data_IF_558699735509
#
_entry.id   IF_558699735509
#
_cell.length_a   1.000
_cell.length_b   1.000
_cell.length_c   1.000
_cell.angle_alpha   90.00
_cell.angle_beta   90.00
_cell.angle_gamma   90.00
#
_symmetry.space_group_name_H-M   'P 1'
#
loop_
_entity.id
_entity.type
_entity.pdbx_description
1 polymer ?
#
# COMPACT_ATOMS: atom_id res chain seq x y z
N UNK A 1 -20.68 35.59 34.69
CA UNK A 1 -22.23 35.51 33.32
C UNK A 1 -21.68 34.33 32.50
N UNK A 2 -22.18 33.35 32.87
CA UNK A 2 -22.10 32.21 31.38
C UNK A 2 -22.90 32.58 30.19
N UNK A 3 -21.69 32.77 29.22
CA UNK A 3 -21.98 32.76 27.81
C UNK A 3 -22.66 31.85 27.27
N UNK A 4 -24.10 31.74 26.78
CA UNK A 4 -24.91 30.97 25.86
C UNK A 4 -23.86 30.55 24.61
N UNK A 5 -23.48 29.69 24.37
CA UNK A 5 -22.89 29.45 23.29
C UNK A 5 -24.09 29.29 21.99
N UNK A 6 -24.10 29.78 20.82
CA UNK A 6 -25.12 29.61 19.80
C UNK A 6 -24.53 28.84 18.56
N UNK A 7 -25.29 28.01 18.30
CA UNK A 7 -24.69 27.05 17.15
C UNK A 7 -25.46 28.02 15.57
N UNK A 8 -26.47 28.67 15.90
CA UNK A 8 -27.49 28.68 14.64
C UNK A 8 -28.02 28.11 13.96
N UNK A 9 -28.48 26.85 14.24
CA UNK A 9 -28.99 25.85 13.90
C UNK A 9 -30.34 25.51 13.44
N UNK A 10 -30.83 25.65 12.64
CA UNK A 10 -32.26 25.76 12.13
C UNK A 10 -33.11 24.67 12.85
N UNK A 11 -34.13 24.45 12.65
CA UNK A 11 -35.01 23.24 13.67
C UNK A 11 -34.74 21.94 12.92
N UNK A 12 -34.91 21.81 11.65
CA UNK A 12 -34.66 20.58 10.71
C UNK A 12 -33.01 20.29 10.82
N UNK A 13 -32.07 20.70 11.15
CA UNK A 13 -30.67 20.27 11.61
C UNK A 13 -30.74 19.70 12.94
N UNK A 14 -31.43 20.20 14.15
CA UNK A 14 -31.49 20.00 15.58
C UNK A 14 -32.07 18.66 15.59
N UNK A 15 -33.77 18.23 14.86
CA UNK A 15 -34.16 17.00 14.38
C UNK A 15 -33.03 16.06 13.80
N UNK A 16 -32.18 16.09 12.66
CA UNK A 16 -32.03 15.60 12.14
C UNK A 16 -30.47 15.42 13.08
N UNK A 17 -29.89 16.31 14.00
CA UNK A 17 -28.79 15.92 14.70
C UNK A 17 -29.25 14.85 15.66
N UNK A 18 -30.26 15.48 16.02
CA UNK A 18 -30.54 14.23 17.03
C UNK A 18 -31.08 12.63 17.06
N UNK A 19 -31.13 12.25 15.66
CA UNK A 19 -31.87 11.28 15.02
C UNK A 19 -30.58 10.52 14.51
N UNK A 20 -29.59 11.28 13.97
CA UNK A 20 -28.42 10.74 13.99
C UNK A 20 -27.71 9.83 15.36
N UNK A 21 -27.35 10.95 16.06
CA UNK A 21 -26.68 11.04 17.26
C UNK A 21 -27.02 11.40 18.59
N UNK A 22 -27.94 10.63 18.62
CA UNK A 22 -29.33 10.10 19.64
C UNK A 22 -28.46 10.18 20.91
N UNK A 23 -27.44 10.03 21.21
CA UNK A 23 -26.69 10.45 22.80
C UNK A 23 -26.58 11.91 23.23
N UNK A 24 -26.15 12.68 22.13
CA UNK A 24 -26.70 14.20 22.21
C UNK A 24 -27.70 14.69 23.18
N UNK A 25 -29.44 14.09 23.18
CA UNK A 25 -30.04 14.32 24.20
C UNK A 25 -29.92 13.93 25.42
N UNK A 26 -28.86 13.12 25.73
CA UNK A 26 -28.96 12.50 27.10
C UNK A 26 -28.16 12.79 27.83
N UNK A 27 -27.13 13.80 26.97
CA UNK A 27 -26.28 14.54 27.56
C UNK A 27 -26.43 16.31 28.36
N UNK A 28 -26.13 16.37 29.48
CA UNK A 28 -26.59 17.66 30.44
C UNK A 28 -26.00 19.08 29.06
N UNK A 29 -26.81 20.21 29.19
CA UNK A 29 -26.70 21.26 28.68
C UNK A 29 -25.25 21.52 28.66
N UNK A 30 -24.50 21.98 30.20
CA UNK A 30 -23.31 22.20 30.70
C UNK A 30 -22.42 21.10 29.72
N UNK A 31 -22.36 19.97 29.79
CA UNK A 31 -21.71 19.18 28.70
C UNK A 31 -21.67 19.55 27.34
N UNK A 32 -22.51 19.90 26.75
CA UNK A 32 -22.99 19.94 25.21
C UNK A 32 -22.18 21.72 25.13
N UNK A 33 -22.76 22.48 26.35
CA UNK A 33 -22.04 23.94 26.20
C UNK A 33 -20.70 23.94 25.75
N UNK A 34 -20.12 23.03 26.76
CA UNK A 34 -18.28 22.58 27.17
C UNK A 34 -17.58 22.06 26.11
N UNK A 35 -18.37 21.42 25.16
CA UNK A 35 -18.34 20.50 23.65
C UNK A 35 -18.04 21.69 22.19
N UNK A 36 -19.12 22.63 22.42
CA UNK A 36 -19.45 23.59 22.05
C UNK A 36 -17.94 24.62 21.81
N UNK A 37 -17.61 24.45 23.07
CA UNK A 37 -16.16 25.68 23.39
C UNK A 37 -15.36 25.05 22.72
N UNK A 38 -14.77 23.81 23.21
CA UNK A 38 -13.78 23.14 23.11
C UNK A 38 -13.41 23.54 21.49
N UNK A 39 -14.75 22.50 20.34
CA UNK A 39 -14.65 22.76 19.04
C UNK A 39 -14.53 24.12 18.41
N UNK A 40 -15.44 25.13 19.14
CA UNK A 40 -15.05 26.50 18.50
C UNK A 40 -13.44 26.53 18.80
N UNK A 41 -13.05 26.66 20.02
CA UNK A 41 -11.45 26.97 20.21
C UNK A 41 -10.82 25.93 19.41
N UNK A 42 -10.55 24.98 19.00
CA UNK A 42 -9.72 24.17 17.86
C UNK A 42 -10.53 24.72 16.65
N UNK A 43 -10.94 25.68 16.38
CA UNK A 43 -11.18 25.97 15.06
C UNK A 43 -12.45 25.51 14.05
N UNK A 44 -13.31 24.44 14.64
CA UNK A 44 -14.19 24.17 14.13
C UNK A 44 -15.43 24.81 14.01
N UNK A 45 -16.06 25.15 13.14
CA UNK A 45 -17.41 25.90 11.99
C UNK A 45 -18.46 25.37 12.65
N UNK A 46 -19.48 26.58 12.80
CA UNK A 46 -20.79 26.00 13.75
C UNK A 46 -21.43 24.97 12.98
N UNK A 47 -21.38 25.63 11.72
CA UNK A 47 -22.19 24.07 10.84
C UNK A 47 -21.33 23.16 10.49
N UNK A 48 -19.84 22.77 10.67
CA UNK A 48 -19.14 21.72 10.91
C UNK A 48 -18.96 20.77 12.20
N UNK A 49 -19.42 21.67 13.60
CA UNK A 49 -19.98 21.12 15.22
C UNK A 49 -21.17 20.28 14.84
N UNK A 50 -22.21 20.88 13.59
CA UNK A 50 -23.15 20.60 13.51
C UNK A 50 -23.78 18.68 12.95
N UNK A 51 -22.44 19.39 12.03
CA UNK A 51 -22.19 17.96 10.58
C UNK A 51 -21.35 17.07 11.43
N UNK A 52 -20.81 17.09 12.26
CA UNK A 52 -19.96 16.30 13.44
C UNK A 52 -21.04 16.34 14.73
N UNK A 53 -21.69 15.79 14.77
CA UNK A 53 -22.48 15.86 15.92
C UNK A 53 -22.35 14.89 17.24
N UNK A 54 -21.39 14.23 16.78
CA UNK A 54 -20.38 13.07 17.78
C UNK A 54 -19.66 13.68 18.79
N UNK A 55 -19.21 14.86 17.85
CA UNK A 55 -18.23 15.67 19.35
C UNK A 55 -19.00 16.64 20.68
N UNK A 56 -20.52 16.36 20.36
CA UNK A 56 -21.16 16.97 20.95
C UNK A 56 -21.67 16.52 22.88
N UNK A 57 -21.54 14.61 22.60
CA UNK A 57 -22.05 13.78 23.50
C UNK A 57 -20.52 13.70 23.83
N UNK A 58 -19.05 13.90 23.58
CA UNK A 58 -17.66 13.69 24.64
C UNK A 58 -17.72 14.15 25.83
N UNK A 59 -16.72 13.22 26.25
CA UNK A 59 -16.31 13.88 27.80
C UNK A 59 -15.39 14.66 27.51
N UNK A 60 -15.82 15.84 27.83
CA UNK A 60 -14.74 17.51 27.99
C UNK A 60 -13.63 17.33 28.46
N UNK A 61 -13.49 16.58 29.53
CA UNK A 61 -12.16 16.32 30.16
C UNK A 61 -10.99 15.55 29.47
N UNK A 62 -12.03 14.32 28.45
CA UNK A 62 -11.00 13.66 27.38
C UNK A 62 -9.99 14.07 26.59
N UNK A 63 -11.00 15.37 25.83
CA UNK A 63 -10.12 16.49 25.46
C UNK A 63 -9.17 17.43 25.70
N UNK A 64 -9.59 18.02 26.98
CA UNK A 64 -8.30 18.81 27.56
C UNK A 64 -6.80 18.03 27.95
N UNK A 65 -7.43 17.01 28.74
CA UNK A 65 -6.32 16.06 28.50
C UNK A 65 -5.53 15.73 27.86
N UNK A 66 -5.88 15.59 26.95
CA UNK A 66 -5.48 15.35 25.36
C UNK A 66 -4.43 16.36 25.42
N UNK A 67 -5.16 17.43 25.09
CA UNK A 67 -4.11 18.88 24.86
C UNK A 67 -3.37 19.43 25.57
N UNK A 68 -3.47 18.91 26.78
CA UNK A 68 -2.64 19.07 27.81
C UNK A 68 -1.58 18.23 28.09
N UNK A 69 -1.57 17.05 28.13
CA UNK A 69 -0.94 16.17 27.92
C UNK A 69 0.19 14.97 27.09
N UNK A 70 -0.82 15.43 25.61
CA UNK A 70 -0.42 15.42 24.27
C UNK A 70 -0.29 16.33 23.37
N UNK A 71 0.32 17.82 23.67
CA UNK A 71 0.11 18.71 22.77
C UNK A 71 0.60 18.54 21.79
N UNK A 72 2.04 17.77 21.77
CA UNK A 72 2.79 17.25 20.61
C UNK A 72 2.93 15.40 20.51
N UNK A 73 2.36 14.84 19.39
CA UNK A 73 2.45 13.23 19.55
C UNK A 73 2.93 13.53 18.24
N UNK A 74 4.22 12.37 18.31
CA UNK A 74 5.16 12.15 17.07
C UNK A 74 5.35 13.05 16.41
N UNK A 75 5.82 14.49 16.90
CA UNK A 75 5.86 15.33 15.98
C UNK A 75 5.02 16.57 15.78
N UNK A 76 3.61 15.76 15.83
CA UNK A 76 2.40 16.42 15.33
C UNK A 76 1.53 17.32 16.34
N UNK A 77 1.48 18.45 15.95
CA UNK A 77 0.27 19.23 16.63
C UNK A 77 -0.74 18.85 17.09
N UNK A 78 -1.50 18.06 18.07
CA UNK A 78 -2.79 17.83 18.43
C UNK A 78 -4.02 18.68 18.02
N UNK A 79 -3.63 19.87 18.28
CA UNK A 79 -4.75 20.55 18.04
C UNK A 79 -5.10 20.78 16.46
N UNK A 80 -4.10 20.88 15.37
CA UNK A 80 -4.12 20.45 13.87
C UNK A 80 -4.50 19.27 13.55
N UNK A 81 -4.07 18.21 14.56
CA UNK A 81 -4.49 16.71 13.99
C UNK A 81 -5.86 16.60 14.28
N UNK A 82 -6.56 17.58 15.06
CA UNK A 82 -8.01 16.85 16.20
C UNK A 82 -8.56 17.74 14.97
N UNK A 83 -8.57 18.91 14.03
CA UNK A 83 -8.51 19.60 13.26
C UNK A 83 -9.17 18.69 11.75
N UNK A 84 -7.88 18.21 11.88
CA UNK A 84 -7.86 17.59 10.02
C UNK A 84 -8.56 16.35 10.13
N UNK A 85 -9.16 15.29 11.69
CA UNK A 85 -9.33 14.37 11.77
C UNK A 85 -10.48 14.49 13.34
N UNK A 86 -11.77 14.87 12.83
CA UNK A 86 -12.37 15.43 14.27
C UNK A 86 -12.66 14.32 15.21
N UNK A 87 -12.87 13.02 14.77
CA UNK A 87 -12.99 11.83 15.73
C UNK A 87 -12.04 11.70 16.80
N UNK A 88 -10.35 12.75 16.67
CA UNK A 88 -9.49 12.49 17.33
C UNK A 88 -9.93 13.22 18.38
N UNK A 89 -10.75 13.96 18.73
CA UNK A 89 -11.43 14.79 19.83
C UNK A 89 -12.17 13.75 20.65
N UNK A 90 -12.61 12.56 20.62
CA UNK A 90 -13.18 11.61 21.15
C UNK A 90 -12.50 11.06 21.97
N UNK A 91 -10.82 10.87 21.37
CA UNK A 91 -9.74 9.89 21.94
C UNK A 91 -9.78 9.73 23.66
N UNK A 92 -9.91 8.34 24.23
CA UNK A 92 -9.16 8.44 25.51
C UNK A 92 -7.71 8.98 25.77
N UNK A 93 -7.07 9.65 26.85
CA UNK A 93 -5.62 10.11 26.99
C UNK A 93 -5.23 8.51 26.90
N UNK A 94 -5.93 7.49 27.60
CA UNK A 94 -5.38 5.92 28.05
C UNK A 94 -5.00 5.31 26.79
N UNK A 95 -5.74 5.39 25.72
CA UNK A 95 -5.87 4.84 23.86
C UNK A 95 -4.72 5.39 23.71
N UNK A 96 -4.28 6.84 23.60
CA UNK A 96 -3.24 7.25 23.03
C UNK A 96 -1.87 6.25 23.07
N UNK A 97 -1.36 6.31 24.47
CA UNK A 97 -0.19 5.71 25.23
C UNK A 97 -0.46 4.11 24.67
N UNK A 98 -1.23 3.70 24.81
CA UNK A 98 -1.61 2.19 24.74
C UNK A 98 -1.08 1.87 22.96
N UNK A 99 -1.87 2.98 22.06
CA UNK A 99 -2.65 2.59 20.20
C UNK A 99 -0.47 2.99 19.81
N UNK A 100 -0.12 3.88 20.90
CA UNK A 100 1.27 4.54 20.58
C UNK A 100 2.49 3.02 20.88
N UNK A 101 2.14 3.14 22.09
CA UNK A 101 3.02 1.64 22.25
C UNK A 101 2.76 0.58 21.32
N UNK A 102 1.89 -0.18 21.06
CA UNK A 102 2.26 -0.86 20.10
C UNK A 102 2.04 -0.54 18.31
N UNK A 103 2.43 0.34 18.34
CA UNK A 103 3.05 1.04 17.19
C UNK A 103 4.27 1.12 17.02
N UNK A 104 4.92 1.06 18.41
CA UNK A 104 6.64 1.14 18.50
C UNK A 104 7.41 -0.33 18.67
N UNK A 105 6.36 -1.02 19.07
CA UNK A 105 6.74 -2.35 19.41
C UNK A 105 6.94 -3.01 17.86
N UNK A 106 5.99 -2.44 16.80
CA UNK A 106 6.07 -2.92 15.12
C UNK A 106 7.03 -2.24 14.69
N UNK A 107 7.76 -1.41 15.56
CA UNK A 107 8.64 -0.58 14.55
C UNK A 107 8.03 0.63 13.66
N UNK A 108 6.93 1.41 14.06
CA UNK A 108 6.38 2.33 13.08
C UNK A 108 7.31 3.87 13.25
N UNK A 109 7.63 4.39 12.65
CA UNK A 109 8.52 5.33 12.35
C UNK A 109 7.20 6.18 12.90
N UNK A 110 7.94 7.52 13.69
CA UNK A 110 7.33 8.76 14.18
C UNK A 110 6.23 9.69 12.98
N UNK A 111 7.22 9.54 11.75
CA UNK A 111 7.25 10.65 10.35
C UNK A 111 5.65 9.40 10.07
N UNK A 112 5.51 8.40 10.21
CA UNK A 112 4.17 7.24 9.58
C UNK A 112 3.34 7.77 10.50
N UNK A 113 3.54 7.73 11.93
CA UNK A 113 2.36 8.53 12.87
C UNK A 113 1.93 9.76 12.66
N UNK A 114 2.63 10.45 12.37
CA UNK A 114 2.79 12.11 11.87
C UNK A 114 1.72 12.43 10.70
N UNK A 115 1.96 11.29 9.48
CA UNK A 115 1.04 11.35 8.70
C UNK A 115 -0.20 10.85 8.37
N UNK A 116 -0.81 10.53 9.28
CA UNK A 116 -1.62 9.29 9.56
C UNK A 116 -2.14 8.99 11.00
N UNK A 117 -2.38 10.75 11.37
CA UNK A 117 -2.80 10.38 13.07
C UNK A 117 -4.05 10.09 13.25
N UNK A 118 -5.26 9.83 12.36
CA UNK A 118 -6.46 9.66 12.58
C UNK A 118 -6.29 7.99 12.99
N UNK A 119 -5.18 6.79 12.66
CA UNK A 119 -5.24 5.80 13.46
C UNK A 119 -5.36 5.70 14.82
N UNK A 120 -5.27 6.68 15.70
CA UNK A 120 -5.47 7.18 17.11
C UNK A 120 -7.26 6.82 17.80
N UNK A 121 -7.82 6.80 16.44
CA UNK A 121 -9.33 6.60 16.72
C UNK A 121 -9.67 5.69 17.23
N UNK A 122 -8.87 4.50 16.33
CA UNK A 122 -9.27 3.31 16.40
C UNK A 122 -9.18 2.46 18.25
N UNK A 123 -9.73 1.33 18.20
CA UNK A 123 -9.35 0.50 19.31
C UNK A 123 -7.90 0.06 19.33
N UNK A 124 -7.46 0.40 20.17
CA UNK A 124 -6.19 -0.65 21.14
C UNK A 124 -6.12 -1.90 20.32
N UNK A 125 -6.74 -2.96 20.44
CA UNK A 125 -6.93 -4.34 19.98
C UNK A 125 -7.21 -4.24 18.53
N UNK A 126 -7.65 -3.03 17.88
CA UNK A 126 -8.00 -3.05 16.66
C UNK A 126 -6.84 -3.49 15.65
N UNK A 127 -6.29 -2.00 15.98
CA UNK A 127 -4.70 -1.57 15.83
C UNK A 127 -3.88 -3.12 15.72
N UNK A 128 -3.78 -3.21 17.08
CA UNK A 128 -2.28 -4.69 17.18
C UNK A 128 -3.04 -5.95 16.51
N UNK A 129 -4.30 -6.36 16.49
CA UNK A 129 -4.45 -7.21 15.30
C UNK A 129 -4.30 -7.04 13.74
N UNK A 130 -4.38 -6.17 13.41
CA UNK A 130 -4.24 -5.24 11.82
C UNK A 130 -2.85 -5.33 11.68
N UNK A 131 -2.19 -4.86 12.83
CA UNK A 131 -0.59 -5.26 12.54
C UNK A 131 -0.06 -6.60 12.49
N UNK A 132 -0.08 -7.22 13.18
CA UNK A 132 -0.21 -8.69 13.39
C UNK A 132 -0.73 -9.79 12.27
N UNK A 133 -2.12 -8.63 11.39
CA UNK A 133 -2.43 -9.73 10.25
C UNK A 133 -1.35 -9.04 8.89
N UNK A 134 -1.25 -7.79 9.20
CA UNK A 134 0.21 -7.24 8.14
C UNK A 134 1.30 -8.40 7.92
N UNK A 135 1.77 -8.43 9.43
CA UNK A 135 3.21 -9.67 9.64
C UNK A 135 3.31 -10.66 8.93
N UNK A 136 1.71 -11.41 9.54
CA UNK A 136 1.76 -12.30 8.94
C UNK A 136 1.31 -12.64 7.22
N UNK A 137 1.04 -11.61 6.40
CA UNK A 137 0.98 -11.69 4.94
C UNK A 137 2.03 -11.22 4.33
N UNK A 138 2.56 -11.84 3.52
CA UNK A 138 3.44 -11.71 2.81
C UNK A 138 3.56 -10.70 1.80
N UNK A 139 2.59 -9.83 0.74
CA UNK A 139 2.30 -9.25 0.88
C UNK A 139 1.93 -8.40 1.24
N UNK A 140 1.62 -7.77 2.51
CA UNK A 140 1.64 -6.68 3.44
C UNK A 140 2.56 -6.65 4.07
N UNK A 141 3.48 -7.92 4.48
CA UNK A 141 4.79 -7.30 5.11
C UNK A 141 6.06 -6.69 4.74
N UNK A 142 6.58 -6.81 3.44
CA UNK A 142 6.79 -5.96 2.46
C UNK A 142 6.78 -4.44 2.54
N UNK A 143 5.24 -3.89 3.30
CA UNK A 143 4.72 -2.76 2.83
C UNK A 143 5.15 -2.50 4.25
N UNK A 144 5.60 -2.76 5.66
CA UNK A 144 5.80 -2.11 6.83
C UNK A 144 6.57 -1.31 6.69
N UNK A 145 7.97 -1.11 6.04
CA UNK A 145 8.72 0.23 6.24
C UNK A 145 8.29 1.35 5.22
N UNK A 146 6.56 1.19 4.52
CA UNK A 146 6.55 2.15 3.56
C UNK A 146 5.65 3.63 4.70
N UNK A 147 6.12 4.88 4.39
CA UNK A 147 5.77 6.01 5.22
C UNK A 147 4.57 6.05 5.04
N UNK A 148 3.74 5.46 4.00
CA UNK A 148 1.86 5.27 4.38
C UNK A 148 1.69 4.78 4.92
N UNK A 149 2.24 3.23 5.58
CA UNK A 149 1.89 1.58 6.33
C UNK A 149 0.72 2.05 6.83
N UNK A 150 0.75 2.71 8.14
CA UNK A 150 -0.56 3.22 8.90
C UNK A 150 -1.91 3.26 7.70
N UNK A 151 -2.11 3.97 6.66
CA UNK A 151 -2.76 3.90 5.87
C UNK A 151 -3.78 2.51 5.37
N UNK A 152 -2.67 1.46 5.38
CA UNK A 152 -3.31 0.28 5.49
C UNK A 152 -3.99 -0.56 7.02
N UNK A 153 -3.33 0.09 7.87
CA UNK A 153 -4.49 -0.30 9.35
C UNK A 153 -5.61 0.85 9.15
N UNK A 154 -5.44 1.70 8.73
CA UNK A 154 -6.87 2.61 8.87
C UNK A 154 -8.18 1.38 7.97
N UNK A 155 -7.40 1.28 6.67
CA UNK A 155 -7.90 0.90 5.62
C UNK A 155 -8.16 -0.86 5.43
N UNK A 156 -7.87 -1.19 6.18
CA UNK A 156 -7.37 -2.72 5.99
C UNK A 156 -8.28 -3.75 5.26
N UNK A 157 -9.77 -3.48 5.64
CA UNK A 157 -10.73 -4.17 5.39
C UNK A 157 -10.66 -4.21 4.09
N UNK A 158 -10.29 -2.71 3.60
CA UNK A 158 -10.55 -2.78 1.99
C UNK A 158 -9.26 -2.99 1.11
N UNK A 159 -7.90 -2.58 1.99
CA UNK A 159 -7.04 -3.31 1.68
C UNK A 159 -6.92 -4.89 1.77
N UNK A 160 -7.25 -5.50 2.26
CA UNK A 160 -7.53 -7.16 2.39
C UNK A 160 -8.19 -7.78 1.25
N UNK A 161 -9.50 -6.86 0.94
CA UNK A 161 -10.21 -7.65 0.00
C UNK A 161 -9.97 -7.37 -1.28
N UNK A 162 -9.36 -6.35 -1.85
CA UNK A 162 -9.29 -5.99 -3.03
C UNK A 162 -7.17 -6.74 -3.31
N UNK A 163 -6.68 -7.22 -1.97
CA UNK A 163 -5.31 -8.13 -2.64
C UNK A 163 -5.79 -9.17 -2.49
N UNK A 164 -6.87 -9.83 -2.30
CA UNK A 164 -7.60 -11.18 -2.40
C UNK A 164 -7.95 -11.31 -3.74
N UNK A 165 -8.43 -9.92 -4.30
CA UNK A 165 -9.53 -10.05 -5.62
C UNK A 165 -8.18 -9.83 -6.54
N UNK A 166 -7.22 -9.12 -6.47
CA UNK A 166 -5.72 -9.33 -7.33
C UNK A 166 -5.24 -10.65 -7.74
N UNK A 167 -5.40 -11.19 -6.54
CA UNK A 167 -5.01 -13.02 -6.55
C UNK A 167 -5.95 -13.57 -7.22
N UNK A 168 -6.78 -13.47 -7.24
CA UNK A 168 -7.81 -14.61 -8.08
C UNK A 168 -7.85 -14.19 -9.40
N UNK A 169 -7.16 -12.76 -9.24
CA UNK A 169 -6.90 -12.37 -11.01
C UNK A 169 -5.47 -12.79 -11.60
N UNK A 170 -4.64 -13.53 -10.48
CA UNK A 170 -3.31 -14.06 -10.81
C UNK A 170 -2.68 -12.76 -10.98
N UNK A 171 -2.94 -11.65 -10.28
CA UNK A 171 -1.58 -10.04 -10.16
C UNK A 171 -0.91 -10.42 -9.18
N UNK A 172 0.12 -10.51 -9.48
CA UNK A 172 1.18 -10.49 -8.18
C UNK A 172 1.85 -9.51 -7.51
N UNK A 173 1.92 -8.24 -8.40
CA UNK A 173 1.94 -6.89 -7.80
C UNK A 173 1.53 -6.28 -7.25
N UNK A 174 1.30 -5.83 -6.32
CA UNK A 174 -0.22 -5.24 -5.70
C UNK A 174 1.04 -4.17 -4.53
N UNK A 175 0.75 -2.95 -5.25
CA UNK A 175 1.09 -1.67 -4.93
C UNK A 175 0.29 -1.07 -3.42
N UNK A 176 1.35 -0.27 -2.82
CA UNK A 176 -0.07 0.00 -1.88
C UNK A 176 -1.07 1.15 -1.91
N UNK A 177 -0.35 1.97 -2.98
CA UNK A 177 -1.71 2.54 -3.38
C UNK A 177 -2.78 2.15 -3.87
N UNK A 178 -2.54 1.15 -4.82
CA UNK A 178 -3.86 0.57 -5.34
C UNK A 178 -4.56 0.12 -4.54
N UNK A 179 -3.86 -0.83 -3.18
CA UNK A 179 -4.90 -1.07 -1.97
C UNK A 179 -5.46 -0.22 -0.98
N UNK A 180 -4.75 1.18 -1.06
CA UNK A 180 -5.57 1.91 -0.30
C UNK A 180 -6.56 2.82 -0.87
N UNK A 181 -6.31 3.41 -2.24
CA UNK A 181 -6.84 4.52 -2.77
C UNK A 181 -8.37 4.40 -2.36
N UNK A 182 -9.40 5.61 -2.22
CA UNK A 182 -10.35 5.58 -1.67
C UNK A 182 -11.37 5.76 -2.32
N UNK A 183 -11.23 5.93 -4.30
CA UNK A 183 -11.86 5.94 -5.05
C UNK A 183 -12.03 4.40 -5.82
N UNK A 184 -13.04 4.01 -5.71
CA UNK A 184 -13.59 2.42 -6.26
C UNK A 184 -12.90 2.65 -7.85
N UNK A 185 -13.62 3.47 -8.70
CA UNK A 185 -13.11 3.42 -9.54
C UNK A 185 -12.29 3.76 -10.52
N UNK A 186 -10.70 4.32 -9.48
CA UNK A 186 -9.52 3.71 -9.73
C UNK A 186 -8.89 2.40 -9.90
N UNK A 187 -9.58 2.33 -8.65
CA UNK A 187 -8.78 0.54 -8.63
C UNK A 187 -9.70 -0.25 -9.65
N UNK A 188 -10.88 0.00 -10.18
CA UNK A 188 -11.30 -0.66 -11.35
C UNK A 188 -10.71 -0.30 -12.56
N UNK A 189 -10.07 0.73 -12.84
CA UNK A 189 -9.50 0.95 -14.04
C UNK A 189 -7.90 0.29 -13.62
N UNK A 190 -7.78 0.61 -12.65
CA UNK A 190 -6.36 -0.64 -12.56
C UNK A 190 -6.28 -1.90 -13.14
N UNK A 191 -7.45 -2.31 -12.44
CA UNK A 191 -7.80 -3.86 -12.67
C UNK A 191 -8.09 -4.03 -14.30
N UNK A 192 -8.91 -2.95 -14.82
CA UNK A 192 -9.42 -3.13 -16.25
C UNK A 192 -7.68 -3.17 -16.92
N UNK A 193 -7.06 -2.73 -17.03
CA UNK A 193 -5.65 -1.97 -17.75
C UNK A 193 -4.72 -3.56 -17.41
N UNK A 194 -5.22 -4.40 -16.67
CA UNK A 194 -4.32 -5.43 -16.39
C UNK A 194 -2.92 -5.47 -16.05
N UNK A 195 -2.30 -4.57 -15.93
CA UNK A 195 -0.80 -4.29 -15.64
C UNK A 195 -0.54 -4.59 -14.54
N UNK A 196 0.40 -5.93 -14.33
CA UNK A 196 0.89 -6.77 -13.46
C UNK A 196 2.11 -6.09 -12.97
N UNK A 197 2.40 -4.78 -12.71
CA UNK A 197 3.64 -3.88 -12.48
C UNK A 197 3.26 -3.02 -11.28
N UNK A 198 5.13 -3.15 -10.23
CA UNK A 198 4.58 -2.75 -9.38
C UNK A 198 4.83 -0.98 -9.82
N UNK A 199 4.33 -0.34 -8.81
CA UNK A 199 4.43 1.46 -9.09
C UNK A 199 5.96 1.64 -8.49
N UNK A 200 6.91 2.47 -9.41
CA UNK A 200 8.37 2.71 -9.12
C UNK A 200 8.62 2.92 -7.56
N UNK A 201 7.67 4.17 -6.96
CA UNK A 201 7.99 4.95 -5.48
C UNK A 201 8.28 3.08 -4.94
N UNK A 202 7.34 2.55 -4.83
CA UNK A 202 7.06 1.40 -3.72
C UNK A 202 8.51 0.54 -4.18
N UNK A 203 8.83 0.39 -4.98
CA UNK A 203 10.21 -0.47 -5.29
C UNK A 203 10.97 -0.17 -4.74
N UNK A 204 11.05 1.10 -5.10
CA UNK A 204 12.08 2.00 -4.33
C UNK A 204 12.16 2.43 -2.91
N UNK A 205 11.31 3.03 -2.01
CA UNK A 205 10.99 3.04 -0.74
C UNK A 205 11.16 1.08 0.29
N UNK A 206 11.03 0.04 -0.77
CA UNK A 206 11.03 -1.34 -0.63
C UNK A 206 12.82 -1.48 -0.42
N UNK A 207 13.42 -1.09 -1.46
CA UNK A 207 14.79 -1.63 -1.29
C UNK A 207 15.75 -0.21 -1.04
N UNK A 208 15.38 1.05 -0.61
CA UNK A 208 15.61 1.90 0.58
C UNK A 208 15.71 1.22 1.69
N UNK A 209 14.60 0.96 2.56
CA UNK A 209 14.68 0.52 3.82
C UNK A 209 15.31 -0.70 3.80
N UNK A 210 15.18 -1.63 2.41
CA UNK A 210 16.01 -2.72 2.97
C UNK A 210 17.35 -3.22 2.61
N UNK A 211 18.41 -1.76 2.50
CA UNK A 211 19.37 -1.60 2.11
C UNK A 211 20.00 -0.34 2.86
N UNK A 212 19.15 0.19 3.53
CA UNK A 212 19.76 1.77 4.35
C UNK A 212 20.56 2.65 3.49
N UNK A 213 19.75 2.52 2.48
CA UNK A 213 20.41 3.98 1.37
C UNK A 213 19.88 4.81 0.88
N UNK A 214 20.63 5.52 0.03
CA UNK A 214 19.59 6.57 -0.98
C UNK A 214 18.94 6.06 -2.13
N UNK A 215 17.99 6.57 -2.52
CA UNK A 215 17.24 6.22 -3.48
C UNK A 215 17.70 6.80 -4.56
N UNK A 216 18.34 7.76 -4.70
CA UNK A 216 19.31 8.08 -6.02
C UNK A 216 20.19 6.97 -6.35
N UNK A 217 20.61 5.88 -5.57
CA UNK A 217 21.43 4.88 -6.01
C UNK A 217 20.56 3.91 -6.14
N UNK A 218 19.59 3.62 -5.74
CA UNK A 218 18.94 2.06 -5.54
C UNK A 218 18.28 2.65 -7.23
N UNK A 219 17.56 4.06 -7.59
CA UNK A 219 17.22 4.30 -8.48
C UNK A 219 18.18 3.94 -9.59
N UNK A 220 19.53 4.28 -9.55
CA UNK A 220 20.46 4.30 -10.72
C UNK A 220 20.68 2.77 -10.99
N UNK A 221 21.00 1.85 -9.89
CA UNK A 221 21.32 0.77 -9.95
C UNK A 221 19.96 0.11 -10.54
N UNK A 222 18.48 0.00 -9.91
CA UNK A 222 17.45 -0.91 -10.69
C UNK A 222 16.86 -0.93 -11.81
N UNK A 223 17.41 0.73 -12.22
CA UNK A 223 16.64 1.00 -14.33
C UNK A 223 17.97 0.16 -15.01
N UNK A 224 18.72 -0.26 -14.48
CA UNK A 224 19.62 -1.27 -15.57
C UNK A 224 18.98 -2.15 -15.79
N UNK A 225 18.09 -2.80 -15.25
CA UNK A 225 17.29 -4.26 -15.59
C UNK A 225 15.42 -3.40 -16.66
N UNK A 226 15.75 -4.27 -17.58
CA UNK A 226 14.64 -3.58 -18.19
C UNK A 226 12.59 -4.15 -17.39
N UNK A 227 12.95 -5.22 -17.02
CA UNK A 227 11.79 -5.64 -16.07
C UNK A 227 11.77 -5.31 -14.36
N UNK A 228 12.67 -4.42 -14.25
CA UNK A 228 12.85 -4.26 -12.60
C UNK A 228 11.73 -3.91 -11.76
N UNK A 229 10.39 -3.75 -12.55
CA UNK A 229 9.09 -3.28 -11.78
C UNK A 229 8.09 -4.28 -12.15
N UNK A 230 8.26 -5.57 -13.08
CA UNK A 230 7.39 -6.52 -13.00
C UNK A 230 7.30 -7.90 -11.92
N UNK A 231 8.21 -7.72 -11.19
CA UNK A 231 8.68 -8.40 -10.21
C UNK A 231 7.72 -7.99 -8.23
N UNK A 232 7.84 -9.18 -8.19
CA UNK A 232 6.44 -8.92 -7.06
C UNK A 232 7.45 -8.33 -5.70
N UNK A 233 7.35 -7.41 -4.87
CA UNK A 233 8.18 -6.99 -3.77
C UNK A 233 8.25 -8.47 -2.36
N UNK A 234 7.26 -9.50 -2.63
CA UNK A 234 7.41 -10.42 -1.88
C UNK A 234 8.68 -11.43 -2.56
N UNK A 235 8.13 -11.54 -3.38
CA UNK A 235 9.49 -12.41 -4.92
C UNK A 235 10.79 -12.00 -4.50
N UNK A 236 11.42 -10.55 -4.21
CA UNK A 236 12.20 -10.08 -4.41
C UNK A 236 12.68 -10.19 -2.43
N UNK A 237 11.88 -10.63 -1.69
CA UNK A 237 12.52 -10.51 -0.34
C UNK A 237 12.57 -12.32 0.34
N UNK A 238 11.98 -13.10 -0.41
CA UNK A 238 11.92 -14.19 -0.56
C UNK A 238 13.24 -14.29 -1.03
N UNK A 239 13.95 -13.54 -2.40
CA UNK A 239 15.19 -13.92 -2.25
C UNK A 239 16.38 -13.47 -2.12
N UNK A 240 15.59 -12.42 -1.23
CA UNK A 240 16.94 -11.81 -0.14
C UNK A 240 17.24 -12.56 0.76
N UNK A 241 16.12 -13.09 1.66
CA UNK A 241 16.24 -13.98 2.98
C UNK A 241 16.81 -15.19 2.80
N UNK A 242 16.87 -15.76 0.89
CA UNK A 242 17.32 -17.00 0.79
C UNK A 242 18.49 -16.14 0.94
N UNK A 243 19.51 -15.39 -0.24
CA UNK A 243 20.60 -15.06 -0.16
C UNK A 243 21.38 -15.19 1.47
N UNK A 244 20.54 -14.59 2.26
CA UNK A 244 21.17 -14.36 3.93
C UNK A 244 21.24 -15.35 4.50
N UNK A 245 20.53 -15.99 4.00
CA UNK A 245 20.49 -17.61 4.71
C UNK A 245 21.57 -18.91 4.50
N UNK A 246 22.06 -18.43 2.80
CA UNK A 246 23.40 -18.93 2.38
C UNK A 246 24.20 -17.64 2.97
N UNK A 247 24.20 -17.09 3.88
CA UNK A 247 25.21 -16.24 4.54
C UNK A 247 26.11 -15.57 3.56
N UNK A 248 25.55 -14.92 2.40
CA UNK A 248 25.92 -13.66 1.47
C UNK A 248 25.72 -12.44 2.78
N UNK A 249 26.41 -11.35 2.56
CA UNK A 249 26.72 -10.73 3.12
C UNK A 249 25.91 -9.13 2.58
N UNK A 250 24.94 -8.51 3.06
CA UNK A 250 24.29 -7.73 2.98
C UNK A 250 24.82 -6.79 1.80
N UNK A 251 26.06 -6.33 2.20
CA UNK A 251 26.39 -5.35 0.91
C UNK A 251 27.07 -6.19 -0.52
N UNK A 252 27.29 -7.48 -0.22
CA UNK A 252 27.62 -7.89 -1.16
C UNK A 252 26.14 -8.43 -2.49
N UNK A 253 24.92 -8.11 -1.51
CA UNK A 253 23.94 -8.57 -2.04
C UNK A 253 23.30 -6.82 -2.99
N UNK A 254 23.83 -5.68 -2.20
CA UNK A 254 23.42 -4.43 -2.48
C UNK A 254 24.56 -3.98 -3.66
N UNK A 255 25.48 -4.90 -4.06
CA UNK A 255 26.55 -4.57 -5.22
C UNK A 255 25.73 -5.02 -6.40
N UNK A 256 24.94 -6.42 -6.44
CA UNK A 256 24.58 -7.17 -7.39
C UNK A 256 22.91 -7.04 -7.37
N UNK A 257 22.60 -5.89 -7.21
CA UNK A 257 20.94 -5.64 -5.98
C UNK A 257 19.73 -6.18 -7.67
N UNK A 258 20.41 -6.51 -8.59
CA UNK A 258 19.57 -7.08 -9.75
C UNK A 258 19.03 -8.54 -9.41
N UNK A 259 20.03 -9.25 -8.77
CA UNK A 259 19.86 -10.70 -8.03
C UNK A 259 18.48 -10.79 -7.78
N UNK A 260 17.62 -10.16 -6.62
CA UNK A 260 16.58 -9.78 -5.93
C UNK A 260 15.35 -9.81 -7.24
N UNK A 261 15.74 -9.75 -8.57
CA UNK A 261 14.55 -9.98 -10.08
C UNK A 261 14.66 -11.46 -9.90
N UNK A 262 15.05 -12.28 -9.77
CA UNK A 262 15.27 -13.21 -10.27
C UNK A 262 14.64 -14.65 -9.38
N UNK A 263 14.10 -15.57 -9.92
CA UNK A 263 13.06 -16.53 -9.27
C UNK A 263 14.82 -17.20 -8.21
N UNK A 264 14.24 -17.00 -6.83
CA UNK A 264 15.15 -18.47 -6.03
C UNK A 264 15.38 -19.55 -6.43
N UNK A 265 15.26 -20.18 -7.20
CA UNK A 265 14.83 -21.62 -8.08
C UNK A 265 15.70 -21.66 -8.70
N UNK A 266 15.73 -20.27 -9.63
CA UNK A 266 16.80 -20.45 -10.90
C UNK A 266 18.23 -20.00 -10.14
N UNK A 267 18.19 -18.95 -9.14
CA UNK A 267 19.63 -18.78 -8.10
C UNK A 267 20.11 -20.01 -7.98
N UNK A 268 19.56 -21.10 -6.98
CA UNK A 268 19.82 -22.58 -6.37
C UNK A 268 20.29 -23.16 -7.85
N UNK A 269 19.55 -23.70 -8.60
CA UNK A 269 19.92 -24.23 -9.90
C UNK A 269 21.42 -23.68 -10.73
N UNK A 270 21.34 -22.35 -10.38
CA UNK A 270 22.68 -21.70 -10.76
C UNK A 270 23.91 -21.79 -9.97
N UNK A 271 23.66 -21.62 -8.79
CA UNK A 271 24.67 -21.85 -7.59
C UNK A 271 25.19 -23.15 -7.71
N UNK A 272 24.42 -24.48 -7.61
CA UNK A 272 24.37 -26.04 -7.94
C UNK A 272 25.73 -25.93 -8.78
N UNK A 273 25.20 -25.65 -10.07
CA UNK A 273 26.01 -26.02 -11.41
C UNK A 273 27.43 -25.29 -11.37
N UNK A 274 27.21 -23.86 -10.72
CA UNK A 274 29.18 -23.37 -10.29
C UNK A 274 29.33 -24.32 -9.51
N UNK A 275 28.71 -24.72 -7.95
CA UNK A 275 29.64 -25.68 -7.07
C UNK A 275 30.56 -26.92 -7.73
N UNK A 276 29.48 -27.51 -9.00
CA UNK A 276 29.63 -28.47 -9.54
C UNK A 276 30.75 -28.36 -10.74
N UNK A 277 31.06 -27.25 -11.35
CA UNK A 277 31.74 -27.13 -12.17
C UNK A 277 33.30 -26.70 -12.17
N UNK A 278 34.18 -28.09 -11.99
CA UNK A 278 35.59 -28.15 -11.30
C UNK A 278 36.34 -26.98 -12.16
N UNK A 279 36.36 -26.84 -13.62
CA UNK A 279 37.08 -25.31 -14.45
C UNK A 279 36.73 -23.90 -13.06
N UNK A 280 35.75 -23.71 -11.95
CA UNK A 280 35.29 -22.87 -11.80
C UNK A 280 36.07 -23.13 -10.07
N UNK A 281 37.38 -22.04 -9.92
CA UNK A 281 38.04 -22.15 -8.68
C UNK A 281 37.31 -21.18 -7.47
N UNK A 282 36.14 -21.87 -7.25
CA UNK A 282 34.67 -21.15 -5.68
C UNK A 282 35.56 -20.68 -4.82
N UNK A 283 36.67 -21.03 -4.02
CA UNK A 283 37.18 -21.11 -2.99
C UNK A 283 37.96 -19.69 -2.88
N UNK A 284 38.05 -18.84 -3.81
CA UNK A 284 39.12 -17.82 -4.16
C UNK A 284 37.87 -16.84 -4.38
N UNK A 285 36.67 -17.01 -4.57
CA UNK A 285 35.94 -16.00 -5.17
C UNK A 285 35.39 -14.81 -4.62
N UNK A 286 35.45 -13.65 -4.48
CA UNK A 286 34.60 -12.95 -3.49
C UNK A 286 33.30 -12.86 -3.78
N UNK A 287 32.16 -13.34 -2.07
CA UNK A 287 30.88 -13.51 -2.88
C UNK A 287 30.04 -12.45 -4.32
N UNK A 288 30.42 -11.01 -4.00
CA UNK A 288 30.04 -10.60 -5.44
C UNK A 288 30.11 -10.77 -6.26
N UNK A 289 31.65 -11.56 -6.97
CA UNK A 289 31.67 -11.83 -8.43
C UNK A 289 31.16 -13.72 -8.47
N UNK A 290 30.63 -14.17 -7.21
CA UNK A 290 29.54 -15.19 -7.32
C UNK A 290 28.51 -14.94 -7.74
N UNK A 291 28.00 -14.18 -6.91
CA UNK A 291 25.84 -13.48 -7.65
C UNK A 291 26.38 -12.97 -9.13
N UNK A 292 27.14 -12.28 -9.21
CA UNK A 292 27.14 -11.87 -10.61
C UNK A 292 27.61 -13.47 -11.73
N UNK A 293 28.33 -14.23 -11.45
CA UNK A 293 28.18 -15.26 -11.75
C UNK A 293 26.86 -16.02 -11.82
N UNK A 294 26.29 -16.37 -10.82
CA UNK A 294 24.84 -16.29 -10.66
C UNK A 294 24.08 -15.91 -11.93
N UNK A 295 23.81 -15.17 -12.00
CA UNK A 295 23.79 -13.73 -12.96
C UNK A 295 23.88 -14.06 -14.55
N UNK A 296 25.25 -14.56 -14.71
CA UNK A 296 25.64 -14.79 -15.56
C UNK A 296 24.96 -16.35 -16.42
N UNK A 297 24.85 -17.24 -15.76
CA UNK A 297 24.51 -18.30 -15.50
C UNK A 297 22.62 -18.61 -15.48
N UNK A 298 22.24 -17.74 -15.25
CA UNK A 298 20.77 -17.70 -15.25
C UNK A 298 20.53 -16.76 -16.73
N UNK A 299 21.18 -15.92 -16.78
CA UNK A 299 20.86 -15.00 -18.46
C UNK A 299 22.10 -15.71 -19.62
N UNK A 300 22.40 -16.20 -19.44
CA UNK A 300 23.08 -16.89 -21.01
C UNK A 300 22.62 -17.56 -21.54
N UNK A 301 21.23 -18.20 -21.12
CA UNK A 301 20.32 -18.77 -21.68
C UNK A 301 19.41 -17.97 -22.31
N UNK A 302 19.23 -17.01 -21.47
CA UNK A 302 18.64 -16.11 -22.25
C UNK A 302 18.82 -15.14 -22.83
N UNK A 303 19.75 -14.83 -23.30
CA UNK A 303 20.86 -13.74 -24.01
C UNK A 303 20.57 -12.27 -23.98
N UNK A 304 21.09 -12.28 -21.94
CA UNK A 304 21.06 -11.11 -21.51
C UNK A 304 19.93 -10.17 -21.60
N UNK A 305 18.70 -10.50 -22.22
CA UNK A 305 17.62 -9.82 -22.17
C UNK A 305 16.99 -9.62 -20.99
N UNK A 306 17.23 -9.95 -19.85
CA UNK A 306 16.38 -10.02 -18.31
C UNK A 306 15.16 -10.53 -18.50
N UNK A 307 14.92 -11.93 -19.17
CA UNK A 307 13.85 -12.63 -19.34
C UNK A 307 14.23 -14.05 -18.47
N UNK A 308 15.45 -14.05 -17.60
CA UNK A 308 15.68 -15.07 -17.04
C UNK A 308 14.92 -14.39 -15.60
N UNK A 309 14.41 -13.29 -15.50
CA UNK A 309 13.29 -13.21 -14.19
C UNK A 309 11.84 -14.43 -14.10
N UNK A 310 11.96 -14.36 -15.75
CA UNK A 310 10.47 -15.47 -15.25
C UNK A 310 10.39 -16.82 -15.32
N UNK A 311 9.58 -17.25 -14.19
CA UNK A 311 9.03 -18.18 -14.29
C UNK A 311 8.47 -19.43 -15.20
N UNK A 312 9.04 -20.73 -15.40
CA UNK A 312 8.06 -21.43 -16.43
C UNK A 312 7.01 -21.62 -16.34
N UNK A 313 6.31 -21.42 -15.08
CA UNK A 313 4.94 -21.00 -15.31
C UNK A 313 4.18 -19.63 -15.86
N UNK A 314 4.98 -19.14 -15.98
CA UNK A 314 4.65 -17.12 -16.51
C UNK A 314 4.92 -17.48 -18.50
N UNK A 315 5.28 -18.78 -19.17
CA UNK A 315 4.90 -18.57 -20.40
C UNK A 315 4.02 -19.51 -20.90
N UNK A 316 2.70 -19.39 -20.18
CA UNK A 316 1.80 -19.31 -20.60
C UNK A 316 0.56 -18.58 -20.94
N UNK A 317 0.44 -18.32 -22.07
CA UNK A 317 -0.32 -17.39 -23.02
C UNK A 317 -1.66 -16.88 -22.33
N UNK A 318 -1.72 -15.80 -21.62
CA UNK A 318 -2.78 -15.33 -21.01
C UNK A 318 -4.24 -16.12 -20.80
N UNK A 319 -3.97 -17.13 -20.39
CA UNK A 319 -5.58 -17.69 -19.57
C UNK A 319 -6.21 -16.62 -18.52
N UNK A 320 -6.84 -15.77 -19.29
CA UNK A 320 -8.18 -15.20 -18.85
C UNK A 320 -9.37 -15.73 -19.28
N UNK A 321 -9.69 -16.69 -18.05
CA UNK A 321 -10.74 -17.76 -18.66
C UNK A 321 -12.26 -17.12 -17.90
N UNK A 322 -13.03 -17.01 -18.70
CA UNK A 322 -14.09 -15.99 -18.34
C UNK A 322 -15.31 -16.88 -17.46
N UNK A 323 -14.58 -17.55 -16.91
CA UNK A 323 -15.43 -18.25 -15.35
C UNK A 323 -15.71 -17.86 -13.99
N UNK A 324 -14.67 -16.92 -13.73
CA UNK A 324 -14.33 -16.35 -12.89
C UNK A 324 -15.56 -15.23 -12.30
N UNK A 325 -15.88 -14.40 -13.27
CA UNK A 325 -17.30 -13.43 -13.55
C UNK A 325 -18.52 -13.63 -13.23
N UNK A 326 -19.08 -14.80 -13.35
CA UNK A 326 -20.06 -15.25 -13.19
C UNK A 326 -20.57 -15.96 -11.82
N UNK A 327 -19.63 -16.01 -10.90
CA UNK A 327 -19.71 -16.52 -9.68
C UNK A 327 -19.82 -14.97 -8.39
N UNK A 328 -19.20 -13.87 -9.31
CA UNK A 328 -19.54 -12.59 -8.43
C UNK A 328 -20.71 -11.64 -8.63
N UNK A 329 -21.33 -12.18 -9.89
CA UNK A 329 -22.99 -11.85 -10.26
C UNK A 329 -23.59 -12.31 -9.20
N UNK A 330 -23.60 -13.26 -8.69
CA UNK A 330 -24.16 -13.78 -7.30
C UNK A 330 -24.15 -13.42 -6.14
N UNK A 331 -23.40 -12.55 -5.41
CA UNK A 331 -23.18 -12.23 -4.14
C UNK A 331 -23.30 -10.30 -4.39
N UNK A 332 -23.83 -9.73 -5.18
CA UNK A 332 -23.92 -8.06 -5.07
C UNK A 332 -25.09 -7.20 -5.29
N UNK A 333 -25.92 -6.41 -3.76
CA UNK A 333 -26.78 -5.95 -3.96
C UNK A 333 -27.46 -5.15 -5.33
N UNK A 334 -28.62 -5.14 -5.46
CA UNK A 334 -29.61 -5.02 -6.87
C UNK A 334 -29.32 -3.72 -7.15
N UNK A 335 -28.08 -2.61 -7.47
CA UNK A 335 -28.03 -0.97 -7.51
C UNK A 335 -26.98 -1.03 -8.57
N UNK A 336 -26.87 -1.85 -9.56
CA UNK A 336 -25.79 -1.76 -10.62
C UNK A 336 -26.09 -2.51 -11.87
N UNK A 337 -26.63 -1.55 -13.13
CA UNK A 337 -26.98 -2.21 -13.94
C UNK A 337 -25.84 -2.10 -15.19
N UNK A 338 -25.79 -3.60 -14.83
CA UNK A 338 -24.30 -4.33 -15.69
C UNK A 338 -24.04 -4.32 -16.99
N UNK A 339 -25.34 -3.95 -17.78
CA UNK A 339 -25.95 -4.21 -19.43
C UNK A 339 -24.68 -3.23 -20.07
N UNK A 340 -24.23 -2.11 -19.83
CA UNK A 340 -23.37 -1.44 -21.24
C UNK A 340 -21.72 -2.25 -21.25
N UNK A 341 -21.38 -3.32 -19.98
CA UNK A 341 -20.14 -4.25 -19.78
C UNK A 341 -20.26 -5.56 -21.08
N UNK A 342 -21.25 -5.81 -21.36
CA UNK A 342 -21.78 -7.07 -22.18
C UNK A 342 -22.24 -7.29 -23.60
N UNK A 343 -22.45 -5.41 -23.94
CA UNK A 343 -22.62 -4.80 -25.34
C UNK A 343 -21.02 -4.89 -25.41
N UNK A 344 -19.77 -4.02 -24.83
CA UNK A 344 -18.71 -3.70 -25.46
C UNK A 344 -18.44 -4.88 -25.90
N UNK A 345 -18.20 -6.25 -25.34
CA UNK A 345 -17.56 -7.71 -25.15
C UNK A 345 -18.17 -8.22 -26.64
N UNK A 346 -19.32 -8.07 -27.23
CA UNK A 346 -20.01 -9.01 -28.15
C UNK A 346 -19.61 -8.14 -29.52
N UNK A 347 -18.87 -7.30 -29.50
CA UNK A 347 -18.79 -6.69 -30.84
C UNK A 347 -17.36 -7.42 -31.84
N UNK A 348 -17.80 -7.48 -32.84
CA UNK A 348 -16.02 -8.62 -33.79
C UNK A 348 -15.15 -7.94 -34.13
N UNK A 349 -14.57 -8.86 -33.65
CA UNK A 349 -13.12 -8.72 -34.22
C UNK A 349 -12.53 -7.63 -35.49
N UNK A 350 -11.62 -7.00 -35.57
CA UNK A 350 -11.06 -6.52 -36.60
C UNK A 350 -9.59 -7.06 -36.04
N UNK A 351 -9.54 -7.49 -37.14
CA UNK A 351 -8.12 -8.33 -37.55
C UNK A 351 -7.36 -7.57 -38.39
N UNK A 352 -6.01 -6.97 -36.79
CA UNK A 352 -4.45 -6.55 -37.46
C UNK A 352 -3.98 -7.94 -38.61
N UNK A 353 -3.69 -7.81 -39.65
CA UNK A 353 -2.86 -8.53 -40.46
C UNK A 353 -1.11 -7.73 -40.22
N UNK A 354 -0.48 -8.62 -39.12
CA UNK A 354 1.32 -7.99 -39.45
C UNK A 354 1.83 -8.44 -41.15
N UNK A 355 1.97 -7.62 -41.73
CA UNK A 355 2.64 -8.22 -43.08
C UNK A 355 4.26 -7.73 -42.85
N UNK A 356 5.00 -8.45 -42.94
CA UNK A 356 6.43 -8.60 -43.02
C UNK A 356 6.38 -8.84 -44.05
N UNK A 357 7.46 -7.39 -45.12
CA UNK A 357 8.19 -7.52 -46.64
C UNK A 357 8.30 -6.44 -46.99
N UNK A 358 9.38 -5.91 -47.00
CA UNK A 358 10.40 -5.64 -47.95
C UNK A 358 11.35 -4.35 -47.65
N UNK A 359 12.50 -5.04 -47.62
CA UNK A 359 13.88 -4.30 -47.91
C UNK A 359 13.76 -3.86 -49.01
N UNK A 360 14.34 -2.49 -49.72
CA UNK A 360 15.36 -2.05 -50.40
C UNK A 360 14.52 -0.76 -52.08
N UNK A 361 15.12 -0.10 -52.46
CA UNK A 361 15.23 0.53 -53.76
C UNK A 361 14.72 1.54 -53.48
N UNK A 362 15.78 3.04 -54.01
CA UNK A 362 15.38 4.14 -54.53
C UNK A 362 14.73 5.03 -54.49
N UNK A 363 15.11 6.26 -54.34
CA UNK A 363 15.48 7.72 -54.62
C UNK A 363 14.56 8.65 -55.14
N UNK A 364 15.12 9.58 -54.67
CA UNK A 364 15.20 11.16 -55.59
C UNK A 364 13.59 11.69 -55.32
N UNK A 365 13.74 12.91 -55.07
CA UNK A 365 13.26 13.95 -55.56
C UNK A 365 11.95 14.91 -55.45
N UNK A 366 12.29 15.65 -54.88
CA UNK A 366 11.60 17.12 -55.54
C UNK A 366 9.80 17.44 -54.44
N UNK A 367 9.41 18.06 -54.16
CA UNK A 367 9.90 19.72 -53.66
C UNK A 367 9.91 20.32 -52.35
#
# INVERSE_FOLDING_TARGET
MERRLTLDATEDEIIRLFRIHMMVKNKSFRIVQENISIAQDLGFEKHKILKYGYLLHNYPDYTKTVLRDFPNLAGANMRKAMRMYPKLVMISPTNIIKIYGILKEFNIEDEAIRNQMNVFHMSPDTVKLRLEEIERSPDFRVLLGHPKVLSLIVHHNRAKSRLSFLQQLQMRCASLIVLNTDAQDTFDDYVREGKDVNRMNDVLIYLKELFDTDIGLVRKKMKCHPYYLYVPLKDMQETYDYLIAQQFQHDSIFNVMHILLYPQEKIQNALNQIRTNSEIQIKSLKQTKLLNLVLYFIEKEHHFTGNGIWRKSDNVENIISEKSIKEYTGLIHPFLDITPLLAIWNAPHVSIVTNRNSLSILEQSSF
#
